data_IF_127540724344
#
_entry.id   IF_127540724344
#
_cell.length_a   1.000
_cell.length_b   1.000
_cell.length_c   1.000
_cell.angle_alpha   90.00
_cell.angle_beta   90.00
_cell.angle_gamma   90.00
#
_symmetry.space_group_name_H-M   'P 1'
#
loop_
_entity.id
_entity.type
_entity.pdbx_description
1 polymer ?
#
# COMPACT_ATOMS: atom_id res chain seq x y z
N UNK A 1 -10.77 -62.64 26.36
CA UNK A 1 -10.50 -61.91 27.11
C UNK A 1 -11.62 -60.42 27.41
N UNK A 2 -12.34 -60.10 28.30
CA UNK A 2 -13.52 -59.22 27.97
C UNK A 2 -12.38 -57.81 28.95
N UNK A 3 -12.99 -56.73 28.59
CA UNK A 3 -11.78 -55.25 28.34
C UNK A 3 -13.24 -54.17 28.23
N UNK A 4 -12.93 -53.36 28.88
CA UNK A 4 -13.46 -51.93 28.68
C UNK A 4 -12.45 -50.85 28.23
N UNK A 5 -13.16 -50.01 27.54
CA UNK A 5 -12.39 -48.82 27.38
C UNK A 5 -12.96 -47.45 27.65
N UNK A 6 -12.65 -46.86 28.96
CA UNK A 6 -13.52 -45.69 29.30
C UNK A 6 -14.70 -46.32 29.72
N UNK A 7 -14.75 -47.46 30.86
CA UNK A 7 -15.93 -48.23 31.29
C UNK A 7 -17.21 -48.78 30.26
N UNK A 8 -16.95 -48.76 29.06
CA UNK A 8 -17.51 -48.75 28.16
C UNK A 8 -16.94 -50.69 27.54
N UNK A 9 -17.99 -51.79 27.91
CA UNK A 9 -17.21 -53.35 27.34
C UNK A 9 -17.52 -52.90 25.75
N UNK A 10 -16.07 -53.80 25.31
CA UNK A 10 -15.56 -53.67 24.09
C UNK A 10 -15.62 -55.42 23.73
N UNK A 11 -15.31 -55.71 22.07
CA UNK A 11 -15.78 -56.96 21.72
C UNK A 11 -14.44 -57.37 21.90
N UNK A 12 -15.20 -58.58 22.88
CA UNK A 12 -13.75 -59.60 23.29
C UNK A 12 -12.60 -59.97 22.52
N UNK A 13 -11.51 -59.93 22.89
CA UNK A 13 -10.19 -60.30 22.28
C UNK A 13 -9.97 -62.12 22.55
N UNK A 14 -9.95 -62.75 20.98
CA UNK A 14 -9.37 -63.70 21.29
C UNK A 14 -7.78 -63.67 20.95
N UNK A 15 -7.18 -64.24 22.37
CA UNK A 15 -5.45 -64.57 22.34
C UNK A 15 -5.28 -66.06 22.58
N UNK A 16 -4.47 -66.28 21.57
CA UNK A 16 -3.72 -68.00 20.87
C UNK A 16 -2.43 -67.94 21.38
N UNK A 17 -2.08 -68.75 22.68
CA UNK A 17 -0.82 -68.87 22.96
C UNK A 17 -0.39 -68.80 24.24
N UNK A 18 0.75 -69.34 24.20
CA UNK A 18 1.45 -69.02 25.94
C UNK A 18 2.43 -67.63 25.88
N UNK A 19 2.58 -66.90 27.18
CA UNK A 19 3.80 -66.23 27.04
C UNK A 19 3.25 -64.61 27.23
N UNK A 20 3.94 -63.72 26.51
CA UNK A 20 3.83 -62.49 26.06
C UNK A 20 3.39 -61.89 25.08
N UNK A 21 2.10 -62.02 25.28
CA UNK A 21 1.50 -61.46 23.63
C UNK A 21 1.12 -59.84 23.64
N UNK A 22 1.35 -59.44 22.34
CA UNK A 22 1.26 -57.88 22.08
C UNK A 22 0.22 -57.82 21.30
N UNK A 23 -1.05 -57.51 21.34
CA UNK A 23 -1.88 -56.81 20.84
C UNK A 23 -2.39 -55.33 20.92
N UNK A 24 -2.02 -54.52 19.19
CA UNK A 24 -2.75 -53.36 19.59
C UNK A 24 -4.05 -53.05 19.40
N UNK A 25 -4.00 -51.90 20.47
CA UNK A 25 -5.34 -51.58 20.53
C UNK A 25 -5.44 -50.06 19.83
N UNK A 26 -5.79 -50.16 18.78
CA UNK A 26 -6.27 -48.05 18.29
C UNK A 26 -6.63 -47.39 20.08
N UNK A 27 -6.51 -46.65 20.52
CA UNK A 27 -6.57 -45.72 20.94
C UNK A 27 -8.24 -45.27 20.54
N UNK A 28 -9.21 -45.70 21.64
CA UNK A 28 -10.59 -44.70 21.51
C UNK A 28 -9.81 -43.27 20.68
N UNK A 29 -10.80 -42.54 20.03
CA UNK A 29 -10.27 -41.44 19.46
C UNK A 29 -10.63 -40.43 20.15
N UNK A 30 -10.73 -40.53 21.57
CA UNK A 30 -11.23 -39.52 22.72
C UNK A 30 -10.36 -38.80 23.32
N UNK A 31 -10.48 -37.14 22.90
CA UNK A 31 -9.17 -36.70 23.57
C UNK A 31 -9.54 -36.56 25.24
N UNK A 32 -7.84 -37.10 25.63
CA UNK A 32 -7.83 -37.07 27.18
C UNK A 32 -7.28 -38.10 27.40
N UNK A 33 -7.53 -38.65 28.75
CA UNK A 33 -7.17 -39.88 29.12
C UNK A 33 -7.83 -40.78 29.37
N UNK A 34 -7.79 -41.67 28.49
CA UNK A 34 -8.37 -43.74 28.33
C UNK A 34 -7.91 -44.12 29.34
N UNK A 35 -8.65 -45.47 29.47
CA UNK A 35 -8.35 -46.25 31.11
C UNK A 35 -8.73 -47.58 30.07
N UNK A 36 -7.85 -48.59 29.91
CA UNK A 36 -8.12 -49.64 29.20
C UNK A 36 -8.17 -50.40 30.36
N UNK A 37 -9.31 -51.30 30.69
CA UNK A 37 -9.27 -52.44 32.13
C UNK A 37 -9.57 -53.57 31.61
N UNK A 38 -9.07 -54.56 31.90
CA UNK A 38 -9.26 -56.01 31.63
C UNK A 38 -9.97 -56.23 32.71
N UNK A 39 -11.55 -57.24 32.37
CA UNK A 39 -12.65 -57.59 33.26
C UNK A 39 -12.54 -58.62 33.72
N UNK A 40 -12.37 -59.63 31.88
CA UNK A 40 -12.21 -61.23 32.64
C UNK A 40 -11.31 -61.45 31.47
N UNK A 41 -10.55 -62.77 32.54
CA UNK A 41 -9.94 -63.75 31.17
C UNK A 41 -10.70 -64.85 31.41
N UNK A 42 -10.82 -65.26 30.22
CA UNK A 42 -11.40 -66.90 30.22
C UNK A 42 -10.56 -67.80 29.62
N UNK A 43 -10.28 -69.05 29.85
CA UNK A 43 -9.05 -70.22 29.39
C UNK A 43 -10.16 -71.04 28.33
N UNK A 44 -9.47 -71.67 27.67
CA UNK A 44 -9.87 -72.57 26.45
C UNK A 44 -11.20 -73.91 27.12
N UNK A 45 -11.02 -73.95 28.20
CA UNK A 45 -11.63 -75.23 29.28
C UNK A 45 -12.78 -74.24 29.90
N UNK A 46 -13.19 -72.77 29.52
CA UNK A 46 -14.45 -72.30 30.32
C UNK A 46 -13.86 -71.98 32.03
N UNK A 47 -12.74 -71.90 31.91
CA UNK A 47 -12.39 -71.26 33.81
C UNK A 47 -12.26 -70.10 34.12
N UNK A 48 -12.33 -69.17 34.58
CA UNK A 48 -12.94 -67.45 34.32
C UNK A 48 -12.09 -67.16 35.57
N UNK A 49 -11.32 -66.16 35.31
CA UNK A 49 -10.79 -64.98 36.63
C UNK A 49 -11.12 -63.57 36.13
N UNK A 50 -12.12 -63.25 37.62
CA UNK A 50 -11.91 -62.04 37.03
C UNK A 50 -10.98 -61.08 37.82
N UNK A 51 -10.09 -60.61 37.12
CA UNK A 51 -8.65 -59.28 37.46
C UNK A 51 -9.30 -58.29 38.24
N UNK A 52 -8.56 -57.46 39.47
CA UNK A 52 -8.74 -56.78 40.29
C UNK A 52 -7.25 -56.09 39.95
N UNK A 53 -7.73 -54.60 38.76
CA UNK A 53 -6.87 -53.67 38.65
C UNK A 53 -5.86 -54.05 37.97
N UNK A 54 -5.82 -54.48 36.64
CA UNK A 54 -4.77 -54.85 35.52
C UNK A 54 -5.27 -53.28 34.51
N UNK A 55 -5.11 -52.28 34.69
CA UNK A 55 -5.44 -50.96 33.92
C UNK A 55 -3.80 -50.73 33.63
N UNK A 56 -4.39 -49.66 31.97
CA UNK A 56 -3.09 -49.46 31.34
C UNK A 56 -3.73 -47.92 30.80
N UNK A 57 -3.11 -47.03 30.93
CA UNK A 57 -3.75 -45.63 30.57
C UNK A 57 -2.62 -45.07 29.17
N UNK A 58 -3.92 -44.44 28.34
CA UNK A 58 -2.91 -43.97 27.23
C UNK A 58 -3.61 -42.16 27.31
N UNK A 59 -2.82 -41.19 27.14
CA UNK A 59 -3.13 -39.93 26.94
C UNK A 59 -3.62 -39.76 25.36
N UNK A 60 -4.56 -39.34 24.87
CA UNK A 60 -4.49 -38.72 23.17
C UNK A 60 -4.99 -37.27 23.71
N UNK A 61 -3.48 -36.52 23.41
CA UNK A 61 -3.57 -35.19 23.05
C UNK A 61 -4.69 -34.44 21.89
N UNK A 62 -5.47 -33.48 21.81
CA UNK A 62 -6.02 -32.88 21.23
C UNK A 62 -4.96 -32.52 19.53
N UNK A 63 -5.55 -32.55 18.47
CA UNK A 63 -4.54 -32.37 17.12
C UNK A 63 -4.96 -31.10 17.58
N UNK A 64 -3.69 -30.00 17.17
CA UNK A 64 -3.58 -29.08 17.21
C UNK A 64 -4.01 -28.29 15.75
N UNK A 65 -5.08 -26.94 16.19
CA UNK A 65 -5.49 -26.15 15.03
C UNK A 65 -5.54 -24.76 15.19
N UNK A 66 -5.25 -24.31 14.19
CA UNK A 66 -5.03 -22.80 14.71
C UNK A 66 -5.80 -22.19 12.92
N UNK A 67 -6.32 -20.52 13.40
CA UNK A 67 -6.69 -20.23 12.06
C UNK A 67 -5.49 -19.08 11.84
N UNK A 68 -5.43 -17.95 10.22
CA UNK A 68 -4.97 -17.22 10.24
C UNK A 68 -5.57 -16.16 9.99
N UNK A 69 -4.99 -14.62 10.39
CA UNK A 69 -6.09 -13.83 10.22
C UNK A 69 -5.21 -12.07 9.97
N UNK A 70 -5.42 -11.65 9.08
CA UNK A 70 -4.78 -9.79 9.32
C UNK A 70 -5.44 -9.31 9.95
N UNK A 71 -4.84 -9.08 11.56
CA UNK A 71 -5.48 -8.37 12.81
C UNK A 71 -5.25 -6.99 12.67
N UNK A 72 -3.98 -6.55 11.74
CA UNK A 72 -3.82 -4.85 11.47
C UNK A 72 -4.85 -3.96 10.67
N UNK A 73 -4.22 -3.18 10.12
CA UNK A 73 -4.55 -2.32 9.18
C UNK A 73 -4.40 -3.22 7.88
N UNK A 74 -6.17 -2.91 6.95
CA UNK A 74 -6.16 -3.97 5.92
C UNK A 74 -7.08 -3.31 5.26
N UNK A 75 -7.07 -2.49 3.67
CA UNK A 75 -5.95 -2.32 3.03
C UNK A 75 -4.52 -1.73 3.52
N UNK A 76 -3.51 -1.75 3.22
CA UNK A 76 -2.23 -0.71 3.55
C UNK A 76 -1.84 -0.32 2.43
N UNK A 77 -1.05 1.08 2.51
CA UNK A 77 -0.13 1.21 1.29
C UNK A 77 1.03 0.95 1.52
N UNK A 78 1.82 0.61 0.41
CA UNK A 78 3.15 0.52 -0.04
C UNK A 78 4.13 1.00 1.32
N UNK A 79 4.70 0.24 1.66
CA UNK A 79 5.87 0.74 2.56
C UNK A 79 4.90 0.90 4.22
N UNK A 80 4.00 0.45 4.32
CA UNK A 80 3.18 0.53 5.87
C UNK A 80 3.43 -0.69 6.16
N UNK A 81 3.43 -1.01 8.09
CA UNK A 81 2.96 -2.13 8.75
C UNK A 81 1.51 -2.74 8.85
N UNK A 82 1.56 -3.72 8.91
CA UNK A 82 0.03 -4.50 9.25
C UNK A 82 0.55 -5.89 10.27
N UNK A 83 -0.27 -6.28 10.75
CA UNK A 83 -0.12 -7.62 11.62
C UNK A 83 -1.02 -8.91 10.86
N UNK A 84 -0.17 -9.92 11.23
CA UNK A 84 -1.07 -11.26 11.38
C UNK A 84 -1.39 -11.83 12.11
N UNK A 85 -2.49 -12.08 12.54
CA UNK A 85 -2.49 -12.94 14.34
C UNK A 85 -3.09 -14.85 13.78
N UNK A 86 -2.80 -15.53 14.77
CA UNK A 86 -3.03 -17.23 14.43
C UNK A 86 -4.32 -17.37 15.21
N UNK A 87 -5.42 -17.10 15.42
CA UNK A 87 -6.60 -17.71 16.57
C UNK A 87 -6.33 -18.84 17.14
N UNK A 88 -5.99 -19.76 17.74
CA UNK A 88 -5.88 -20.80 18.36
C UNK A 88 -7.15 -21.42 18.85
N UNK A 89 -7.39 -22.69 18.12
CA UNK A 89 -8.45 -23.57 18.26
C UNK A 89 -8.64 -24.77 19.10
N UNK A 90 -7.49 -25.36 18.82
CA UNK A 90 -6.76 -26.61 19.92
C UNK A 90 -5.45 -26.73 19.75
N UNK A 91 -4.91 -27.84 20.68
CA UNK A 91 -3.80 -28.63 21.27
C UNK A 91 -3.29 -27.57 22.25
N UNK A 92 -1.71 -27.97 22.26
CA UNK A 92 -0.71 -27.36 23.41
C UNK A 92 0.08 -26.66 23.30
N UNK A 93 0.17 -25.37 23.65
CA UNK A 93 1.08 -24.28 23.07
C UNK A 93 2.73 -24.74 23.82
N UNK A 94 3.86 -24.17 23.67
CA UNK A 94 3.78 -22.88 22.13
C UNK A 94 3.65 -23.83 21.01
N UNK A 95 3.13 -23.65 20.23
CA UNK A 95 3.03 -23.95 18.36
C UNK A 95 3.82 -23.23 17.62
N UNK A 96 4.42 -24.53 16.44
CA UNK A 96 5.52 -24.22 15.16
C UNK A 96 4.55 -24.16 14.29
N UNK A 97 4.13 -22.79 13.81
CA UNK A 97 3.09 -22.86 12.78
C UNK A 97 4.41 -22.38 11.54
N UNK A 98 3.80 -23.50 10.31
CA UNK A 98 4.24 -23.14 9.23
C UNK A 98 3.21 -22.92 8.25
N UNK A 99 3.55 -21.26 7.15
CA UNK A 99 2.67 -20.86 6.50
C UNK A 99 3.30 -20.28 5.17
N UNK A 100 2.40 -20.17 3.85
CA UNK A 100 3.63 -19.68 2.70
C UNK A 100 2.90 -18.02 3.15
N UNK A 101 3.71 -16.81 2.77
CA UNK A 101 3.65 -15.66 2.02
C UNK A 101 3.57 -15.37 0.58
N UNK A 102 2.59 -15.56 -0.03
CA UNK A 102 2.44 -16.06 -1.25
C UNK A 102 3.18 -17.54 -2.22
N UNK A 103 4.27 -17.23 -2.25
CA UNK A 103 4.72 -18.75 -2.65
C UNK A 103 6.34 -19.03 -1.81
N UNK A 104 6.62 -18.10 -0.89
CA UNK A 104 7.79 -17.66 0.04
C UNK A 104 7.04 -18.66 1.20
N UNK A 105 7.70 -19.77 1.53
CA UNK A 105 7.39 -20.94 2.74
C UNK A 105 8.34 -19.54 4.19
N UNK A 106 7.86 -19.83 4.98
CA UNK A 106 8.09 -19.07 6.34
C UNK A 106 7.41 -20.25 7.70
N UNK A 107 7.76 -19.68 8.97
CA UNK A 107 7.47 -20.07 9.91
C UNK A 107 7.50 -18.94 11.39
N UNK A 108 6.86 -19.70 12.45
CA UNK A 108 6.89 -18.83 13.56
C UNK A 108 6.42 -19.71 14.35
N UNK A 109 6.95 -19.23 15.80
CA UNK A 109 6.35 -19.97 16.98
C UNK A 109 5.09 -18.95 17.54
N UNK A 110 3.78 -19.62 17.99
CA UNK A 110 2.99 -18.95 18.40
C UNK A 110 2.73 -19.62 20.13
N UNK A 111 2.48 -18.76 20.77
CA UNK A 111 1.81 -19.06 22.03
C UNK A 111 0.39 -19.51 21.76
N UNK A 112 -0.25 -19.24 23.35
CA UNK A 112 -1.73 -19.80 23.90
C UNK A 112 -2.79 -18.73 23.37
N UNK A 113 -1.99 -17.78 23.21
CA UNK A 113 -3.03 -16.26 22.57
C UNK A 113 -2.85 -16.40 21.35
N UNK A 114 -2.43 -16.73 20.40
CA UNK A 114 -1.87 -17.05 19.10
C UNK A 114 -0.90 -15.74 18.67
N UNK A 115 -0.07 -15.19 19.53
CA UNK A 115 0.90 -13.99 19.53
C UNK A 115 2.18 -15.00 19.00
N UNK A 116 3.12 -14.41 18.82
CA UNK A 116 4.49 -14.61 18.66
C UNK A 116 4.89 -15.20 19.99
N UNK A 117 5.63 -16.11 20.50
CA UNK A 117 6.32 -15.93 21.36
C UNK A 117 7.08 -15.28 22.25
N UNK A 118 7.87 -14.37 21.23
CA UNK A 118 8.58 -13.33 21.49
C UNK A 118 7.37 -12.02 22.06
N UNK A 119 6.37 -11.94 22.27
CA UNK A 119 5.25 -11.35 23.10
C UNK A 119 4.71 -10.47 22.33
N UNK A 120 4.92 -9.98 20.91
CA UNK A 120 3.77 -9.00 20.21
C UNK A 120 3.53 -9.81 19.22
N UNK A 121 2.47 -9.28 18.35
CA UNK A 121 1.56 -9.45 16.88
C UNK A 121 2.76 -9.44 16.23
N UNK A 122 2.98 -10.19 15.47
CA UNK A 122 3.66 -10.73 13.84
C UNK A 122 3.50 -9.30 12.99
N UNK A 123 4.26 -8.60 13.07
CA UNK A 123 3.96 -7.66 11.95
C UNK A 123 4.70 -7.56 10.61
N UNK A 124 4.27 -7.42 9.37
CA UNK A 124 4.23 -8.00 8.06
C UNK A 124 4.20 -6.60 7.29
N UNK A 125 5.06 -6.34 6.25
CA UNK A 125 5.42 -5.35 5.39
C UNK A 125 5.55 -5.59 3.82
N UNK A 126 4.64 -6.37 2.92
CA UNK A 126 4.78 -6.96 2.38
C UNK A 126 4.81 -5.55 1.25
N UNK A 127 5.41 -5.43 0.26
CA UNK A 127 5.42 -4.14 -1.15
C UNK A 127 4.30 -4.30 -1.97
N UNK A 128 3.74 -5.78 -1.75
CA UNK A 128 2.55 -5.82 -2.87
C UNK A 128 1.45 -6.80 -2.14
N UNK A 129 0.58 -6.97 -2.40
CA UNK A 129 -1.02 -7.80 -2.28
C UNK A 129 -0.39 -8.91 -2.05
N UNK A 130 -0.57 -9.68 -0.51
CA UNK A 130 0.19 -11.31 -0.52
C UNK A 130 -0.94 -11.73 0.29
N UNK A 131 -1.41 -13.15 -0.10
CA UNK A 131 -1.95 -13.84 0.52
C UNK A 131 -1.11 -15.01 1.43
N UNK A 132 -1.64 -15.07 2.64
CA UNK A 132 -0.47 -15.83 3.37
C UNK A 132 -1.36 -17.12 4.05
N UNK A 133 -1.18 -18.32 3.88
CA UNK A 133 -1.62 -19.48 4.10
C UNK A 133 -0.85 -20.59 4.63
N UNK A 134 -1.63 -20.88 5.67
CA UNK A 134 -1.48 -21.85 6.26
C UNK A 134 -0.82 -23.21 5.47
N UNK A 135 0.12 -23.88 6.35
CA UNK A 135 0.40 -25.42 5.67
C UNK A 135 0.42 -26.27 6.39
N UNK A 136 0.74 -26.29 7.86
CA UNK A 136 0.82 -27.23 8.76
C UNK A 136 1.35 -26.49 9.99
N UNK A 137 0.98 -27.29 11.35
CA UNK A 137 1.24 -26.42 12.84
C UNK A 137 1.48 -27.74 13.71
N UNK A 138 2.48 -27.94 14.48
CA UNK A 138 3.11 -28.83 15.32
C UNK A 138 3.25 -28.00 16.63
N UNK A 139 2.31 -28.85 18.02
CA UNK A 139 2.50 -28.30 19.15
C UNK A 139 3.47 -29.17 20.14
N UNK A 140 3.73 -28.22 21.23
CA UNK A 140 4.15 -28.81 22.35
C UNK A 140 4.42 -30.41 22.15
N UNK A 141 3.30 -30.78 22.46
CA UNK A 141 3.81 -32.40 22.16
C UNK A 141 4.11 -33.24 21.35
N UNK A 142 3.93 -32.66 20.19
CA UNK A 142 4.60 -33.07 19.07
C UNK A 142 3.38 -33.78 17.74
N UNK A 143 2.49 -32.94 18.77
CA UNK A 143 1.05 -33.38 17.43
C UNK A 143 0.99 -32.56 16.56
N UNK A 144 0.73 -33.14 14.89
CA UNK A 144 0.96 -32.26 14.22
C UNK A 144 -0.54 -31.93 13.64
N UNK A 145 -0.69 -31.38 12.37
CA UNK A 145 -2.12 -31.38 11.71
C UNK A 145 -1.47 -30.09 10.55
N UNK A 146 -2.21 -30.60 9.03
CA UNK A 146 -2.08 -30.09 7.97
C UNK A 146 -3.23 -29.11 7.98
N UNK A 147 -2.81 -27.73 7.08
CA UNK A 147 -3.75 -26.55 7.39
C UNK A 147 -3.72 -26.29 5.67
N UNK A 148 -4.75 -25.28 5.47
CA UNK A 148 -4.99 -24.51 4.54
C UNK A 148 -5.77 -22.88 4.28
N UNK A 149 -6.22 -22.68 5.95
CA UNK A 149 -6.77 -21.48 5.77
C UNK A 149 -6.11 -20.79 5.54
N UNK A 150 -6.42 -19.19 4.80
CA UNK A 150 -5.59 -18.11 4.25
C UNK A 150 -5.58 -16.61 4.92
N UNK A 151 -5.29 -15.66 4.87
CA UNK A 151 -5.65 -14.23 4.63
C UNK A 151 -5.31 -13.23 3.97
N UNK A 152 -5.83 -12.89 3.47
CA UNK A 152 -4.99 -11.40 1.94
C UNK A 152 -4.53 -10.37 2.68
N UNK A 153 -3.96 -9.76 2.98
CA UNK A 153 -3.62 -8.22 3.05
C UNK A 153 -3.48 -7.60 1.63
N UNK A 154 -4.40 -6.82 1.67
CA UNK A 154 -4.35 -5.60 -0.04
C UNK A 154 -2.96 -4.65 0.26
N UNK A 155 -2.64 -4.44 -0.65
CA UNK A 155 -1.33 -3.36 -0.61
C UNK A 155 -1.68 -2.57 -1.69
N UNK A 156 -2.07 -1.32 -1.49
CA UNK A 156 -2.70 -0.16 -2.71
C UNK A 156 -1.03 0.64 -2.86
N UNK A 157 -0.89 0.89 -4.43
CA UNK A 157 0.48 1.30 -4.82
C UNK A 157 0.41 2.98 -4.01
N UNK A 158 1.38 3.56 -3.70
CA UNK A 158 1.70 5.16 -3.11
C UNK A 158 1.29 5.76 -4.78
N UNK A 159 0.43 6.66 -4.94
CA UNK A 159 0.36 7.72 -6.34
C UNK A 159 1.88 8.47 -6.34
N UNK A 160 2.01 8.74 -7.67
CA UNK A 160 2.94 9.20 -8.19
C UNK A 160 3.12 9.66 -9.23
N UNK A 161 3.48 11.12 -9.16
CA UNK A 161 2.96 12.35 -10.77
C UNK A 161 4.64 13.19 -10.82
N UNK A 162 4.62 12.93 -12.60
CA UNK A 162 5.59 13.55 -13.12
C UNK A 162 4.82 15.21 -13.48
N UNK A 163 4.97 16.18 -13.10
CA UNK A 163 4.54 17.73 -13.76
C UNK A 163 6.05 18.13 -14.37
N UNK A 164 5.49 18.99 -15.74
CA UNK A 164 6.33 19.37 -16.36
C UNK A 164 5.13 20.89 -16.86
N UNK A 165 6.03 21.65 -17.69
CA UNK A 165 5.51 23.12 -18.36
C UNK A 165 6.36 24.19 -18.08
N UNK A 166 7.19 24.01 -17.41
CA UNK A 166 8.40 24.74 -17.41
C UNK A 166 8.34 25.77 -18.57
N UNK A 167 7.62 27.00 -19.05
CA UNK A 167 7.91 27.82 -20.31
C UNK A 167 8.19 29.25 -19.94
N UNK A 168 8.35 30.31 -20.88
CA UNK A 168 7.59 31.57 -21.08
C UNK A 168 6.51 31.64 -21.60
N UNK A 169 6.14 33.04 -20.89
CA UNK A 169 4.71 33.75 -22.20
C UNK A 169 4.51 35.19 -21.91
N UNK A 170 4.21 35.46 -22.55
CA UNK A 170 3.45 37.31 -22.45
C UNK A 170 2.71 37.39 -20.98
N UNK A 171 2.47 38.73 -20.54
CA UNK A 171 1.63 38.78 -19.57
C UNK A 171 0.21 38.78 -20.36
N UNK A 172 -0.97 37.96 -19.83
CA UNK A 172 -2.22 37.72 -20.34
C UNK A 172 -2.25 36.38 -20.88
N UNK A 173 -1.14 35.71 -21.65
CA UNK A 173 -1.00 34.44 -22.11
C UNK A 173 -1.54 33.64 -21.38
N UNK A 174 -2.14 32.72 -21.72
CA UNK A 174 -2.26 31.01 -20.90
C UNK A 174 -1.42 29.76 -21.78
N UNK A 175 -0.85 29.00 -20.62
CA UNK A 175 -0.31 28.00 -21.09
C UNK A 175 -0.96 27.24 -20.03
N UNK A 176 -0.55 25.57 -20.83
CA UNK A 176 -0.68 24.00 -19.89
C UNK A 176 0.79 23.95 -18.95
N UNK A 177 -0.01 23.32 -17.42
CA UNK A 177 1.02 22.52 -16.65
C UNK A 177 0.35 21.35 -16.85
N UNK A 178 1.33 20.57 -17.55
CA UNK A 178 1.17 18.95 -17.55
C UNK A 178 1.39 18.01 -16.30
N UNK A 179 0.34 17.39 -16.10
CA UNK A 179 0.27 15.56 -14.86
C UNK A 179 0.42 14.55 -16.00
N UNK A 180 1.60 13.81 -15.75
CA UNK A 180 1.85 12.42 -16.21
C UNK A 180 1.83 11.39 -14.60
N UNK A 181 1.14 11.10 -14.13
CA UNK A 181 0.94 9.46 -13.64
C UNK A 181 0.86 8.53 -13.85
N UNK A 182 2.13 7.82 -12.90
CA UNK A 182 2.97 6.43 -13.04
C UNK A 182 2.58 5.54 -12.29
N UNK A 183 2.03 6.16 -10.88
CA UNK A 183 1.48 4.91 -9.65
C UNK A 183 -0.31 5.21 -9.00
N UNK A 184 -0.82 4.40 -8.54
CA UNK A 184 -1.95 4.89 -7.90
C UNK A 184 -3.10 4.87 -8.43
N UNK A 185 -4.51 4.77 -8.20
CA UNK A 185 -5.79 5.15 -8.86
C UNK A 185 -6.40 6.32 -9.07
N UNK A 186 -7.07 6.85 -10.30
CA UNK A 186 -7.52 7.94 -10.55
C UNK A 186 -9.02 7.98 -9.28
N UNK A 187 -9.65 9.02 -9.24
CA UNK A 187 -9.14 10.52 -9.30
C UNK A 187 -8.21 10.94 -8.12
N UNK A 188 -7.22 11.57 -8.86
CA UNK A 188 -6.04 11.78 -8.15
C UNK A 188 -6.37 13.37 -7.74
N UNK A 189 -6.11 13.78 -6.47
CA UNK A 189 -5.96 14.94 -5.59
C UNK A 189 -4.39 15.42 -5.64
N UNK A 190 -4.17 16.44 -6.50
CA UNK A 190 -3.06 16.91 -6.54
C UNK A 190 -2.84 18.38 -5.73
N UNK A 191 -2.09 18.88 -4.60
CA UNK A 191 -2.17 20.02 -3.70
C UNK A 191 -1.00 20.49 -4.17
N UNK A 192 -1.18 21.97 -4.38
CA UNK A 192 0.24 22.94 -4.49
C UNK A 192 -0.02 24.06 -4.03
N UNK A 193 1.31 24.71 -4.25
CA UNK A 193 1.30 26.27 -3.53
C UNK A 193 1.62 27.04 -4.57
N UNK A 194 1.36 28.03 -4.71
CA UNK A 194 1.86 29.39 -5.24
C UNK A 194 2.34 30.35 -4.03
N UNK A 195 3.09 30.78 -4.26
CA UNK A 195 3.75 32.14 -3.23
C UNK A 195 3.57 32.10 -2.06
N UNK A 196 3.08 30.93 -1.33
CA UNK A 196 2.69 29.99 0.20
C UNK A 196 1.31 29.64 0.34
N UNK A 197 0.37 30.16 -0.96
CA UNK A 197 -0.68 30.14 -0.88
C UNK A 197 -1.03 28.71 -1.20
N UNK A 198 -1.78 27.57 -0.20
CA UNK A 198 -2.11 26.07 -1.08
C UNK A 198 -3.66 26.04 -1.59
N UNK A 199 -3.52 25.41 -2.84
CA UNK A 199 -4.47 25.11 -3.78
C UNK A 199 -4.40 23.18 -4.18
N UNK A 200 -5.62 23.12 -4.44
CA UNK A 200 -6.12 21.79 -4.79
C UNK A 200 -6.67 21.60 -6.26
N UNK A 201 -6.04 20.29 -7.12
CA UNK A 201 -6.88 19.96 -8.30
C UNK A 201 -7.13 18.31 -8.00
N UNK A 202 -8.40 17.97 -8.81
CA UNK A 202 -8.82 16.43 -8.73
C UNK A 202 -8.50 16.38 -10.48
N UNK A 203 -7.67 15.31 -10.77
CA UNK A 203 -7.61 15.23 -12.07
C UNK A 203 -7.96 13.51 -12.13
N UNK A 204 -8.36 13.57 -13.20
CA UNK A 204 -9.13 11.76 -13.58
C UNK A 204 -8.12 10.94 -14.95
N UNK A 205 -7.10 12.17 -15.63
CA UNK A 205 -6.58 10.85 -16.68
C UNK A 205 -5.46 10.95 -16.42
N UNK A 206 -4.35 9.54 -16.78
CA UNK A 206 -3.64 9.24 -16.25
C UNK A 206 -2.48 10.45 -17.16
N UNK A 207 -2.25 11.38 -18.12
CA UNK A 207 -2.15 12.19 -18.71
C UNK A 207 -3.12 13.70 -18.64
N UNK A 208 -2.84 14.35 -17.85
CA UNK A 208 -3.99 15.47 -17.74
C UNK A 208 -2.93 17.13 -17.65
N UNK A 209 -4.13 18.38 -17.95
CA UNK A 209 -3.40 19.26 -17.78
C UNK A 209 -4.45 20.28 -17.24
N UNK A 210 -3.67 21.62 -16.84
CA UNK A 210 -4.26 22.86 -16.51
C UNK A 210 -3.98 23.74 -17.59
N UNK A 211 -4.44 24.38 -17.69
CA UNK A 211 -4.42 26.03 -17.65
C UNK A 211 -4.37 26.91 -16.57
N UNK A 212 -3.17 27.76 -16.99
CA UNK A 212 -2.94 28.46 -15.98
C UNK A 212 -2.81 29.89 -16.83
N UNK A 213 -2.61 31.27 -16.34
CA UNK A 213 -2.72 32.53 -16.76
C UNK A 213 -1.99 33.76 -15.73
N UNK A 214 -0.74 33.22 -15.26
CA UNK A 214 -0.16 34.59 -14.29
C UNK A 214 0.36 35.50 -14.71
N UNK A 215 -0.18 36.35 -14.31
CA UNK A 215 0.44 37.73 -14.41
C UNK A 215 1.99 38.53 -14.43
N UNK A 216 2.65 37.28 -13.84
CA UNK A 216 3.99 37.68 -12.68
C UNK A 216 4.45 36.32 -12.92
N UNK A 217 6.31 36.01 -13.25
CA UNK A 217 6.43 34.94 -12.88
C UNK A 217 6.35 34.20 -11.71
N UNK A 218 6.10 33.02 -11.81
CA UNK A 218 5.17 32.42 -11.19
C UNK A 218 5.64 30.84 -10.94
N UNK A 219 6.19 30.18 -10.05
CA UNK A 219 6.47 28.92 -9.63
C UNK A 219 5.02 28.33 -8.80
N UNK A 220 4.92 27.12 -9.74
CA UNK A 220 3.79 26.19 -8.65
C UNK A 220 4.51 25.12 -8.11
N UNK A 221 4.44 25.02 -6.70
CA UNK A 221 5.65 23.71 -6.04
C UNK A 221 4.40 22.65 -5.46
N UNK A 222 4.50 21.93 -6.20
CA UNK A 222 3.42 20.38 -5.70
C UNK A 222 3.92 19.95 -4.64
N UNK A 223 3.55 19.99 -3.45
CA UNK A 223 3.81 19.06 -2.15
C UNK A 223 2.98 17.91 -1.87
N UNK A 224 2.14 17.71 -2.47
CA UNK A 224 1.35 16.25 -1.78
C UNK A 224 1.06 15.89 -3.43
N UNK A 225 0.51 14.48 -3.14
CA UNK A 225 -0.47 14.12 -4.11
C UNK A 225 -1.50 12.74 -3.38
N UNK A 226 -2.49 12.35 -3.94
CA UNK A 226 -3.58 11.89 -3.48
C UNK A 226 -4.17 11.10 -4.22
N UNK A 227 -4.80 9.44 -3.94
CA UNK A 227 -5.94 9.08 -4.77
C UNK A 227 -6.97 8.91 -3.51
N UNK A 228 -7.30 8.00 -3.58
CA UNK A 228 -8.88 7.04 -2.38
C UNK A 228 -8.10 6.40 -1.89
N UNK A 229 -6.72 6.13 -1.94
CA UNK A 229 -6.19 4.92 -1.25
C UNK A 229 -5.29 5.18 -0.15
N UNK A 230 -4.32 5.96 -1.16
CA UNK A 230 -2.86 6.45 -0.47
C UNK A 230 -2.24 8.50 -0.71
N UNK A 231 -1.48 8.20 -0.02
CA UNK A 231 -1.01 9.80 -0.64
C UNK A 231 0.81 10.02 -0.26
N UNK A 232 1.37 10.81 -1.02
CA UNK A 232 2.88 11.02 -0.75
C UNK A 232 2.73 12.53 -0.86
N UNK A 233 4.42 13.07 -0.07
CA UNK A 233 4.46 14.13 -0.38
C UNK A 233 5.47 14.24 -1.40
N UNK A 234 5.28 15.31 -1.99
CA UNK A 234 6.14 15.75 -3.42
C UNK A 234 6.67 16.86 -3.14
N UNK A 235 8.05 16.86 -3.86
CA UNK A 235 8.70 18.48 -4.09
C UNK A 235 9.32 18.72 -5.16
N UNK A 236 8.11 18.37 -5.77
CA UNK A 236 8.05 18.95 -7.80
C UNK A 236 7.75 20.44 -7.93
N UNK A 237 8.25 20.95 -8.84
CA UNK A 237 8.14 22.56 -9.38
C UNK A 237 7.57 22.59 -10.77
N UNK A 238 7.35 23.54 -11.24
CA UNK A 238 6.92 24.40 -12.46
C UNK A 238 6.89 25.87 -12.67
N UNK A 239 7.87 26.54 -13.03
CA UNK A 239 8.36 28.17 -13.12
C UNK A 239 7.59 28.56 -14.09
N UNK A 240 6.62 28.82 -14.89
CA UNK A 240 6.24 29.77 -15.68
C UNK A 240 6.54 31.26 -15.33
N UNK A 241 7.65 31.46 -16.84
CA UNK A 241 8.39 32.90 -16.63
C UNK A 241 7.68 33.70 -17.20
N UNK A 242 6.80 35.06 -16.99
CA UNK A 242 6.13 35.70 -17.70
C UNK A 242 6.78 37.09 -18.03
N UNK A 243 7.01 36.96 -19.43
CA UNK A 243 7.27 38.72 -19.55
C UNK A 243 6.33 39.66 -20.20
N UNK A 244 6.74 41.25 -19.51
CA UNK A 244 5.71 42.11 -19.34
C UNK A 244 5.61 42.76 -20.97
N UNK A 245 4.29 42.88 -21.03
CA UNK A 245 4.16 43.59 -22.47
C UNK A 245 4.67 45.08 -22.25
N UNK A 246 5.45 45.19 -23.93
CA UNK A 246 5.41 46.62 -24.04
C UNK A 246 4.21 47.47 -24.16
N UNK A 247 4.46 48.55 -23.60
CA UNK A 247 3.62 49.65 -23.64
C UNK A 247 4.40 51.20 -24.07
N UNK A 248 4.01 51.60 -24.58
CA UNK A 248 4.96 52.84 -25.34
C UNK A 248 3.75 54.25 -25.60
N UNK A 249 4.77 55.26 -24.85
CA UNK A 249 3.90 56.72 -25.04
C UNK A 249 4.83 57.66 -25.92
N UNK A 250 4.01 58.12 -26.77
CA UNK A 250 4.81 59.43 -27.63
C UNK A 250 4.11 60.52 -27.22
N UNK A 251 5.58 61.17 -27.67
CA UNK A 251 5.18 62.91 -27.16
C UNK A 251 6.11 63.69 -27.70
N UNK A 252 6.09 64.99 -27.63
CA UNK A 252 6.83 65.78 -28.19
C UNK A 252 5.44 66.60 -29.28
N UNK A 253 6.16 67.52 -30.29
CA UNK A 253 5.43 67.74 -31.64
C UNK A 253 5.61 69.57 -31.28
N UNK A 254 4.65 70.10 -31.80
CA UNK A 254 4.45 71.37 -31.77
C UNK A 254 4.31 71.85 -33.46
N UNK A 255 4.75 72.81 -33.49
CA UNK A 255 4.74 74.04 -35.01
C UNK A 255 5.89 74.20 -35.69
N UNK A 256 5.78 74.09 -36.93
CA UNK A 256 7.17 74.47 -37.82
C UNK A 256 6.82 74.98 -38.77
N UNK A 257 7.50 75.95 -39.54
CA UNK A 257 7.61 76.70 -40.61
C UNK A 257 7.60 75.73 -41.92
N UNK A 258 7.41 75.92 -43.12
CA UNK A 258 7.69 75.29 -44.00
C UNK A 258 8.81 75.79 -44.80
N UNK A 259 9.44 75.63 -44.67
CA UNK A 259 11.16 76.57 -44.49
C UNK A 259 11.96 74.99 -44.27
N UNK A 260 11.50 73.95 -43.93
CA UNK A 260 12.43 72.96 -43.55
C UNK A 260 12.88 72.81 -42.43
N UNK A 261 12.42 73.37 -41.07
CA UNK A 261 12.35 72.98 -39.84
C UNK A 261 11.95 72.03 -39.45
N UNK A 262 12.98 71.07 -38.62
CA UNK A 262 12.35 69.86 -37.95
C UNK A 262 11.80 70.55 -36.56
N UNK A 263 11.07 69.06 -36.01
CA UNK A 263 10.82 69.21 -34.36
C UNK A 263 10.61 68.04 -34.13
N UNK A 264 11.23 67.55 -32.76
CA UNK A 264 11.33 66.14 -32.61
C UNK A 264 10.02 65.54 -31.85
N UNK A 265 9.63 64.12 -32.32
CA UNK A 265 8.63 63.89 -31.65
C UNK A 265 9.40 62.25 -31.12
N UNK A 266 9.25 61.94 -29.72
CA UNK A 266 9.51 60.82 -28.92
C UNK A 266 9.04 59.61 -28.27
N UNK A 267 8.98 58.68 -29.34
CA UNK A 267 8.42 57.09 -28.77
C UNK A 267 9.28 56.62 -27.29
N UNK A 268 8.63 56.69 -26.46
CA UNK A 268 9.48 55.70 -25.23
C UNK A 268 8.46 54.38 -24.81
N UNK A 269 9.50 53.79 -25.08
CA UNK A 269 8.97 52.26 -24.89
C UNK A 269 9.24 52.31 -23.31
N UNK A 270 7.88 51.21 -22.44
CA UNK A 270 8.23 50.65 -21.04
C UNK A 270 7.53 49.57 -21.31
N UNK A 271 8.32 48.59 -20.42
CA UNK A 271 8.13 47.26 -20.30
C UNK A 271 8.57 46.84 -21.49
N UNK A 272 8.68 45.42 -21.55
CA UNK A 272 9.11 44.60 -22.87
C UNK A 272 10.45 44.08 -22.65
N UNK A 273 10.94 43.48 -23.29
CA UNK A 273 12.39 43.77 -23.57
C UNK A 273 13.00 43.95 -24.76
N UNK A 274 13.64 45.01 -24.86
CA UNK A 274 14.50 45.45 -26.12
C UNK A 274 14.86 44.28 -26.71
N UNK A 275 15.13 44.78 -28.36
CA UNK A 275 15.17 45.99 -29.21
C UNK A 275 13.69 45.48 -29.45
N UNK A 276 12.84 46.84 -29.75
CA UNK A 276 11.21 47.25 -30.01
C UNK A 276 10.99 47.14 -32.11
N UNK A 277 9.97 46.50 -32.22
CA UNK A 277 10.05 46.67 -33.35
C UNK A 277 8.16 47.35 -32.93
N UNK A 278 8.38 48.88 -34.00
CA UNK A 278 7.67 49.94 -33.82
C UNK A 278 6.63 50.62 -34.69
N UNK A 279 5.37 49.97 -34.92
CA UNK A 279 4.69 50.75 -35.99
C UNK A 279 4.19 51.61 -35.69
N UNK A 280 3.47 52.83 -35.88
CA UNK A 280 3.42 54.05 -35.84
C UNK A 280 2.48 54.64 -36.96
N UNK A 281 1.67 55.57 -37.18
CA UNK A 281 0.96 56.29 -38.36
C UNK A 281 1.26 58.00 -38.24
N UNK A 282 1.67 58.22 -39.81
CA UNK A 282 1.89 59.69 -39.82
C UNK A 282 0.84 60.24 -40.53
N UNK A 283 -0.25 60.81 -40.11
CA UNK A 283 -1.44 60.75 -41.01
C UNK A 283 -2.40 59.52 -41.18
N UNK A 284 -2.72 59.60 -42.58
CA UNK A 284 -3.08 58.12 -43.32
C UNK A 284 -1.80 57.14 -43.61
N UNK A 285 -0.48 57.23 -43.12
CA UNK A 285 0.77 56.41 -43.89
C UNK A 285 1.07 55.72 -42.55
N UNK A 286 1.54 54.23 -42.32
CA UNK A 286 1.54 53.54 -41.50
C UNK A 286 3.50 53.53 -41.91
N UNK A 287 3.79 53.84 -41.07
CA UNK A 287 5.44 53.52 -40.63
C UNK A 287 6.06 52.53 -39.74
N UNK A 288 7.04 51.94 -40.30
CA UNK A 288 7.65 50.90 -39.21
C UNK A 288 9.19 50.68 -38.83
N UNK A 289 9.52 50.84 -37.87
CA UNK A 289 10.93 51.00 -37.55
C UNK A 289 11.11 49.41 -36.83
N UNK A 290 12.20 48.53 -37.24
CA UNK A 290 12.37 47.19 -36.42
C UNK A 290 13.82 47.70 -35.81
N UNK A 291 14.13 46.47 -34.28
CA UNK A 291 15.13 46.43 -33.81
C UNK A 291 15.58 48.13 -33.32
N UNK A 292 14.87 49.10 -32.65
CA UNK A 292 15.02 50.07 -31.96
C UNK A 292 15.07 50.12 -30.66
N UNK A 293 16.00 50.94 -30.21
CA UNK A 293 16.03 50.97 -28.52
C UNK A 293 15.06 51.51 -28.18
N UNK A 294 14.57 52.26 -26.97
CA UNK A 294 14.20 53.31 -26.20
C UNK A 294 15.08 54.32 -25.41
N UNK A 295 14.92 55.62 -25.49
CA UNK A 295 13.71 56.00 -26.29
C UNK A 295 14.38 56.65 -27.55
N UNK A 296 13.16 56.55 -28.85
CA UNK A 296 13.41 56.34 -30.22
C UNK A 296 12.95 58.20 -30.21
N UNK A 297 13.17 58.68 -31.27
CA UNK A 297 13.55 59.83 -32.02
C UNK A 297 13.06 60.00 -33.54
N UNK A 298 11.94 60.18 -33.86
CA UNK A 298 11.73 60.70 -35.43
C UNK A 298 11.22 61.87 -35.56
#
# INVERSE_FOLDING_TARGET
IDYTINSTSQTPLNINGSGNQQYTISPDPLVGLNSYDIILVTDAKGCDNTLSNPNATILVNPTPEVNITVSGTNPICEGQDSELFFPVISGTPPFNVNYLAGATPLSTNVDGSGNQVSGNPMIISPSVSTIYTLTSITDAKGCTNSLSNSAELTVNEIPNVIVSGDTEICDQDETPVFFTFNSGEAPWTVTYSVATAPSSITLYNTNDSILVNPNVTTTYIITNISDNNCSAILNEDVTITVNPLPQSIISGGGSVCDDGSTIDVQITTIGGTPNYNISYNVGVTNKFMADVASPLLI
#
